data_IF_908211565374
#
_entry.id   IF_908211565374
#
_cell.length_a   1.000
_cell.length_b   1.000
_cell.length_c   1.000
_cell.angle_alpha   90.00
_cell.angle_beta   90.00
_cell.angle_gamma   90.00
#
_symmetry.space_group_name_H-M   'P 1'
#
loop_
_entity.id
_entity.type
_entity.pdbx_description
1 polymer ?
#
# COMPACT_ATOMS: atom_id res chain seq x y z
N UNK A 1 -30.91 -22.82 -12.14
CA UNK A 1 -29.67 -23.12 -11.49
C UNK A 1 -28.89 -22.06 -11.40
N UNK A 2 -28.66 -21.23 -11.72
CA UNK A 2 -27.19 -20.40 -11.91
C UNK A 2 -27.74 -19.60 -10.84
N UNK A 3 -29.23 -18.93 -10.03
CA UNK A 3 -29.55 -18.18 -9.31
C UNK A 3 -29.35 -18.51 -7.84
N UNK A 4 -28.93 -20.10 -7.89
CA UNK A 4 -29.04 -20.78 -6.03
C UNK A 4 -27.45 -20.79 -5.92
N UNK A 5 -26.68 -21.30 -7.19
CA UNK A 5 -24.65 -20.84 -7.34
C UNK A 5 -24.50 -19.38 -6.10
N UNK A 6 -24.93 -18.78 -6.88
CA UNK A 6 -24.91 -17.28 -6.69
C UNK A 6 -25.18 -16.89 -5.34
N UNK A 7 -26.40 -17.19 -4.86
CA UNK A 7 -26.48 -17.35 -3.24
C UNK A 7 -25.71 -17.81 -2.09
N UNK A 8 -25.51 -19.22 -2.57
CA UNK A 8 -24.59 -19.89 -1.95
C UNK A 8 -23.40 -19.81 -2.05
N UNK A 9 -22.09 -18.83 -2.82
CA UNK A 9 -21.09 -18.28 -2.81
C UNK A 9 -21.38 -16.98 -1.74
N UNK A 10 -22.22 -16.11 -1.99
CA UNK A 10 -21.91 -14.95 -1.07
C UNK A 10 -22.35 -15.50 0.49
N UNK A 11 -23.24 -16.51 1.04
CA UNK A 11 -23.03 -17.17 2.23
C UNK A 11 -22.36 -17.66 2.86
N UNK A 12 -21.22 -18.25 1.69
CA UNK A 12 -20.15 -18.46 1.74
C UNK A 12 -18.78 -17.67 2.57
N UNK A 13 -18.94 -16.79 1.29
CA UNK A 13 -18.38 -15.36 1.61
C UNK A 13 -18.68 -14.99 2.79
N UNK A 14 -19.86 -14.74 3.75
CA UNK A 14 -20.27 -13.76 4.41
C UNK A 14 -20.01 -14.49 5.56
N UNK A 15 -19.82 -16.07 6.02
CA UNK A 15 -19.66 -16.97 6.88
C UNK A 15 -18.14 -16.89 7.43
N UNK A 16 -17.32 -16.86 6.16
CA UNK A 16 -15.61 -16.92 6.53
C UNK A 16 -15.29 -15.64 6.72
N UNK A 17 -15.89 -14.12 6.45
CA UNK A 17 -15.33 -12.77 7.23
C UNK A 17 -16.19 -13.47 8.23
N UNK A 18 -17.28 -13.72 8.88
CA UNK A 18 -17.64 -13.83 10.40
C UNK A 18 -16.73 -14.45 11.36
N UNK A 19 -16.11 -15.60 10.72
CA UNK A 19 -15.04 -16.37 11.34
C UNK A 19 -13.60 -15.50 11.63
N UNK A 20 -13.11 -14.81 10.19
CA UNK A 20 -11.75 -13.74 10.51
C UNK A 20 -12.39 -12.65 11.41
N UNK A 21 -13.39 -12.51 11.95
CA UNK A 21 -14.01 -11.44 13.09
C UNK A 21 -14.56 -11.80 14.21
N UNK A 22 -14.90 -13.06 14.38
CA UNK A 22 -15.36 -14.13 16.04
C UNK A 22 -14.13 -13.42 17.11
N UNK A 23 -13.12 -13.02 17.14
CA UNK A 23 -12.24 -12.71 18.15
C UNK A 23 -11.34 -11.34 18.27
N UNK A 24 -12.09 -10.62 17.44
CA UNK A 24 -11.47 -8.89 17.41
C UNK A 24 -12.53 -8.78 17.95
N UNK A 25 -12.00 -7.40 19.14
CA UNK A 25 -12.64 -6.22 19.68
C UNK A 25 -12.97 -5.19 19.13
N UNK A 26 -14.37 -4.72 19.83
CA UNK A 26 -15.63 -3.90 18.99
C UNK A 26 -14.15 -2.66 19.04
N UNK A 27 -13.55 -2.38 19.78
CA UNK A 27 -12.64 -0.77 19.93
C UNK A 27 -12.10 -1.02 18.90
N UNK A 28 -11.15 -2.07 18.42
CA UNK A 28 -10.13 -2.14 17.31
C UNK A 28 -10.85 -2.14 15.92
N UNK A 29 -12.08 -3.16 15.80
CA UNK A 29 -12.64 -2.91 14.32
C UNK A 29 -13.23 -1.51 14.13
N UNK A 30 -13.69 -0.43 15.06
CA UNK A 30 -14.04 0.62 14.99
C UNK A 30 -13.09 1.65 15.05
N UNK A 31 -11.67 0.68 15.52
CA UNK A 31 -10.36 1.68 15.37
C UNK A 31 -10.04 1.19 13.51
N UNK A 32 -10.54 0.26 12.93
CA UNK A 32 -10.02 0.19 11.85
C UNK A 32 -10.64 1.07 10.84
N UNK A 33 -12.01 0.90 11.08
CA UNK A 33 -13.00 1.63 10.32
C UNK A 33 -12.54 3.17 10.31
N UNK A 34 -12.70 3.67 11.59
CA UNK A 34 -12.44 4.95 11.80
C UNK A 34 -11.04 5.73 10.84
N UNK A 35 -9.78 4.73 11.26
CA UNK A 35 -9.13 5.01 10.14
C UNK A 35 -8.85 5.09 8.57
N UNK A 36 -9.89 3.85 8.25
CA UNK A 36 -9.95 4.17 6.79
C UNK A 36 -11.00 5.27 6.03
N UNK A 37 -11.59 5.46 6.97
CA UNK A 37 -12.56 6.34 6.75
C UNK A 37 -12.30 7.11 6.67
N UNK A 38 -11.35 7.99 7.49
CA UNK A 38 -10.26 9.05 7.61
C UNK A 38 -9.54 9.66 6.72
N UNK A 39 -8.93 8.38 6.09
CA UNK A 39 -8.28 8.29 4.82
C UNK A 39 -9.12 8.91 3.75
N UNK A 40 -10.21 8.23 3.15
CA UNK A 40 -10.74 8.30 2.36
C UNK A 40 -11.52 9.59 2.28
N UNK A 41 -12.28 10.38 3.52
CA UNK A 41 -12.73 11.78 3.77
C UNK A 41 -11.20 13.01 3.68
N UNK A 42 -10.05 11.92 3.92
CA UNK A 42 -9.24 13.07 3.42
C UNK A 42 -8.92 13.43 2.03
N UNK A 43 -8.83 12.41 1.15
CA UNK A 43 -8.34 12.48 0.11
C UNK A 43 -9.28 12.87 -1.13
N UNK A 44 -11.02 12.69 -0.64
CA UNK A 44 -11.98 13.48 -1.13
C UNK A 44 -11.83 15.03 -1.15
N UNK A 45 -11.29 15.36 0.31
CA UNK A 45 -11.02 16.78 0.85
C UNK A 45 -9.82 17.50 -0.61
N UNK A 46 -8.78 16.36 -0.47
CA UNK A 46 -7.43 16.63 -1.45
C UNK A 46 -7.97 17.33 -2.78
N UNK A 47 -8.85 16.09 -3.46
CA UNK A 47 -9.23 16.26 -4.70
C UNK A 47 -9.97 17.51 -5.43
N UNK A 48 -10.66 17.72 -3.81
CA UNK A 48 -11.89 19.18 -4.42
C UNK A 48 -10.53 20.26 -4.03
N UNK A 49 -9.57 20.32 -3.28
CA UNK A 49 -8.81 21.80 -3.01
C UNK A 49 -7.92 21.50 -4.66
N UNK A 50 -7.60 20.65 -4.80
CA UNK A 50 -6.97 20.16 -5.82
C UNK A 50 -7.85 20.91 -7.84
N UNK A 51 -9.00 20.52 -7.29
CA UNK A 51 -10.07 21.14 -8.25
C UNK A 51 -9.99 22.61 -8.16
N UNK A 52 -9.89 23.14 -7.02
CA UNK A 52 -9.84 25.05 -6.95
C UNK A 52 -8.63 25.07 -7.00
N UNK A 53 -7.59 24.44 -7.74
CA UNK A 53 -6.21 25.33 -7.79
C UNK A 53 -5.32 25.30 -6.54
N UNK A 54 -5.88 24.86 -5.38
CA UNK A 54 -5.11 24.98 -3.88
C UNK A 54 -4.27 23.93 -4.20
N UNK A 55 -3.90 22.92 -4.87
CA UNK A 55 -2.59 22.34 -4.68
C UNK A 55 -2.01 22.23 -6.02
N UNK A 56 -0.79 22.32 -5.89
CA UNK A 56 0.02 22.48 -7.27
C UNK A 56 1.02 21.76 -7.40
N UNK A 57 1.22 21.60 -8.80
CA UNK A 57 2.11 19.68 -9.71
C UNK A 57 0.76 18.83 -9.18
N UNK A 58 1.66 17.16 -8.90
CA UNK A 58 0.52 15.85 -9.18
C UNK A 58 0.08 15.63 -8.39
N UNK A 59 -1.27 15.38 -8.21
CA UNK A 59 -1.92 15.03 -6.66
C UNK A 59 -2.54 13.44 -7.11
N UNK A 60 -1.77 12.74 -6.36
CA UNK A 60 -2.24 11.05 -6.54
C UNK A 60 -2.94 10.73 -5.46
N UNK A 61 -4.13 10.58 -5.57
CA UNK A 61 -5.15 10.39 -4.44
C UNK A 61 -4.99 8.58 -3.69
N UNK A 62 -5.28 8.28 -2.87
CA UNK A 62 -4.67 6.80 -2.08
C UNK A 62 -6.38 6.12 -2.33
N UNK A 63 -7.53 6.82 -2.71
CA UNK A 63 -9.03 6.43 -2.99
C UNK A 63 -9.09 4.85 -3.42
N UNK A 64 -9.49 3.89 -2.82
CA UNK A 64 -9.52 2.40 -3.29
C UNK A 64 -8.79 1.58 -2.00
N UNK A 65 -7.51 1.99 -1.44
CA UNK A 65 -6.56 0.79 -1.11
C UNK A 65 -6.45 1.47 0.10
N UNK A 66 -7.14 2.17 0.71
CA UNK A 66 -6.91 2.82 2.36
C UNK A 66 -7.16 1.25 3.75
N UNK A 67 -7.75 -0.03 3.00
CA UNK A 67 -8.13 -0.94 3.88
C UNK A 67 -6.23 -1.60 3.79
N UNK A 68 -5.57 -1.25 2.60
CA UNK A 68 -4.24 -2.11 2.63
C UNK A 68 -3.33 -0.99 4.14
N UNK A 69 -3.33 0.06 4.08
CA UNK A 69 -2.28 1.35 4.87
C UNK A 69 -2.84 0.71 6.08
N UNK A 70 -3.85 0.50 6.56
CA UNK A 70 -4.40 0.77 7.69
C UNK A 70 -4.02 -0.91 8.07
N UNK A 71 -4.48 -2.20 7.65
CA UNK A 71 -4.03 -3.26 8.14
C UNK A 71 -3.39 -3.70 8.07
N UNK A 72 -2.41 -2.69 7.25
CA UNK A 72 -0.46 -3.23 7.55
C UNK A 72 -0.30 -2.91 9.00
N UNK A 73 -0.41 -1.52 8.84
CA UNK A 73 -0.28 -0.49 10.27
C UNK A 73 -0.53 -1.19 11.71
N UNK A 74 -1.71 -1.64 11.35
CA UNK A 74 -1.64 -2.68 12.76
C UNK A 74 -0.82 -3.84 13.17
N UNK A 75 0.08 -4.29 11.87
CA UNK A 75 0.77 -5.07 12.58
C UNK A 75 2.29 -4.79 12.75
N UNK A 76 2.70 -3.61 12.53
CA UNK A 76 4.06 -2.85 12.92
C UNK A 76 4.32 -2.83 14.46
N UNK A 77 5.24 -2.84 14.85
CA UNK A 77 6.06 -2.62 16.08
C UNK A 77 6.92 -1.32 15.76
N UNK A 78 7.37 -0.99 17.37
CA UNK A 78 7.89 0.50 17.57
C UNK A 78 9.10 0.35 16.40
N UNK A 79 10.17 1.16 15.44
CA UNK A 79 10.84 1.48 15.26
C UNK A 79 11.03 0.60 13.52
N UNK A 80 9.82 -0.17 13.31
CA UNK A 80 9.38 -0.74 11.20
C UNK A 80 9.41 0.38 10.94
N UNK A 81 9.94 0.79 9.26
CA UNK A 81 9.88 1.62 9.14
C UNK A 81 8.94 1.16 7.63
N UNK A 82 8.14 2.12 7.11
CA UNK A 82 7.31 2.30 6.39
C UNK A 82 8.09 3.33 4.79
N UNK A 83 7.92 2.66 3.81
CA UNK A 83 8.07 3.18 2.42
C UNK A 83 7.60 3.39 1.17
N UNK A 84 7.23 4.32 0.42
CA UNK A 84 6.24 4.14 -0.47
C UNK A 84 6.26 4.71 -1.35
N UNK A 85 5.69 4.96 -2.88
CA UNK A 85 5.98 5.64 -4.04
C UNK A 85 5.25 6.58 -3.73
N UNK A 86 4.44 7.74 -4.72
CA UNK A 86 4.13 8.90 -4.79
C UNK A 86 2.73 8.84 -4.31
N UNK A 87 1.93 7.68 -3.93
CA UNK A 87 0.38 7.61 -3.35
C UNK A 87 0.43 7.65 -2.06
N UNK A 88 1.11 8.41 -0.99
CA UNK A 88 1.36 8.10 0.03
C UNK A 88 0.49 9.05 1.00
N UNK A 89 -0.26 9.65 0.88
CA UNK A 89 -0.91 10.81 1.78
C UNK A 89 -1.86 9.84 2.47
N UNK A 90 -2.38 8.28 2.26
CA UNK A 90 -2.97 7.47 3.07
C UNK A 90 -1.90 6.62 4.41
N UNK A 91 -0.77 6.38 3.60
CA UNK A 91 0.27 5.54 4.80
C UNK A 91 0.29 6.68 5.21
N UNK A 92 1.14 8.18 5.13
CA UNK A 92 1.12 9.29 6.37
C UNK A 92 0.36 9.40 7.17
N UNK A 93 -1.16 9.45 7.15
CA UNK A 93 -2.32 9.54 7.73
C UNK A 93 -1.96 7.85 8.71
N UNK A 94 -2.22 7.05 8.54
CA UNK A 94 -1.92 5.41 8.99
C UNK A 94 -1.02 5.57 9.98
N UNK A 95 0.24 6.18 9.64
CA UNK A 95 1.51 6.36 10.75
C UNK A 95 0.96 7.73 11.47
N UNK A 96 -0.11 7.75 11.44
CA UNK A 96 -0.88 8.82 12.77
C UNK A 96 -0.35 10.41 12.83
N UNK A 97 0.40 10.68 11.26
CA UNK A 97 0.31 11.89 11.35
C UNK A 97 -0.89 13.03 11.39
N UNK A 98 -0.45 14.22 11.68
CA UNK A 98 -2.12 14.84 12.01
C UNK A 98 -2.12 15.31 10.48
N UNK A 99 -3.66 15.15 10.06
CA UNK A 99 -4.27 15.20 8.89
C UNK A 99 -4.23 16.57 8.49
N UNK A 100 -3.98 17.58 9.57
CA UNK A 100 -3.61 19.21 9.13
C UNK A 100 -2.12 19.78 8.54
N UNK A 101 -1.37 18.60 9.60
CA UNK A 101 0.31 18.79 8.71
C UNK A 101 0.35 18.42 7.12
N UNK A 102 -0.23 17.04 6.75
CA UNK A 102 -0.81 16.03 5.82
C UNK A 102 -1.10 17.39 4.42
N UNK A 103 -2.19 17.95 5.19
CA UNK A 103 -2.91 19.10 4.22
C UNK A 103 -1.83 20.34 4.23
N UNK A 104 -1.46 20.45 5.07
CA UNK A 104 -0.32 21.57 5.17
C UNK A 104 0.41 21.75 4.04
N UNK A 105 1.00 19.74 3.77
CA UNK A 105 2.27 19.82 2.92
C UNK A 105 0.96 19.74 1.88
N UNK A 106 0.09 19.19 1.55
CA UNK A 106 -0.13 19.24 -0.04
C UNK A 106 -0.20 20.25 -0.44
N UNK A 107 -1.07 22.11 0.28
CA UNK A 107 -0.98 23.31 -0.09
C UNK A 107 -0.24 24.15 0.23
N UNK A 108 0.94 23.26 0.22
CA UNK A 108 2.54 24.40 -0.51
C UNK A 108 3.00 24.97 1.00
N UNK A 109 2.26 24.83 2.14
CA UNK A 109 2.70 25.70 3.67
C UNK A 109 3.66 24.93 4.55
N UNK A 110 4.49 26.03 4.86
CA UNK A 110 5.53 26.17 5.67
C UNK A 110 5.02 24.73 6.67
N UNK A 111 4.10 24.75 7.32
CA UNK A 111 4.00 23.83 8.67
C UNK A 111 3.75 22.16 7.41
N UNK A 112 3.71 21.74 6.33
CA UNK A 112 3.30 20.35 6.29
C UNK A 112 5.03 19.85 6.56
N UNK A 113 4.84 18.55 6.38
CA UNK A 113 5.95 17.21 7.17
C UNK A 113 7.30 17.75 6.20
N UNK A 114 7.57 18.59 5.24
CA UNK A 114 8.96 18.74 4.56
C UNK A 114 8.69 20.21 4.19
N UNK A 115 7.67 21.19 4.96
CA UNK A 115 7.79 22.52 4.93
C UNK A 115 7.16 23.02 3.16
N UNK A 116 6.44 21.84 3.16
CA UNK A 116 5.49 22.15 1.95
C UNK A 116 5.90 22.25 0.39
N UNK A 117 7.77 22.03 0.28
CA UNK A 117 8.20 21.70 -0.27
C UNK A 117 8.12 20.42 -1.50
N UNK A 118 7.83 19.36 -0.57
CA UNK A 118 7.85 17.55 -0.69
C UNK A 118 6.23 18.09 -1.80
N UNK A 119 5.35 18.43 -1.65
CA UNK A 119 4.21 18.23 -2.03
C UNK A 119 3.34 17.07 -2.22
N UNK A 120 2.21 16.94 -2.91
CA UNK A 120 1.34 15.11 -2.76
C UNK A 120 2.64 13.73 -3.12
N UNK A 121 3.69 14.29 -3.37
CA UNK A 121 4.28 13.07 -4.39
C UNK A 121 5.77 12.51 -3.31
N UNK A 122 5.83 13.24 -2.33
CA UNK A 122 7.36 13.46 -1.54
C UNK A 122 7.74 13.83 -0.44
N UNK A 123 6.18 13.26 0.61
CA UNK A 123 5.83 12.99 1.89
C UNK A 123 7.07 11.94 2.70
N UNK A 124 7.45 12.67 4.06
CA UNK A 124 9.01 12.37 4.25
C UNK A 124 8.55 12.56 5.64
N UNK A 125 8.73 11.76 7.16
CA UNK A 125 9.09 11.44 8.50
C UNK A 125 9.72 10.65 9.18
N UNK A 126 10.75 11.05 9.54
CA UNK A 126 11.51 10.19 9.75
C UNK A 126 11.54 9.53 11.19
N UNK A 127 10.91 10.72 12.15
CA UNK A 127 10.38 10.40 13.64
C UNK A 127 9.40 9.50 13.90
N UNK A 128 8.29 9.53 12.64
CA UNK A 128 7.68 8.32 12.58
C UNK A 128 7.68 7.08 11.53
N UNK A 129 9.11 6.53 11.66
CA UNK A 129 9.53 5.67 10.79
C UNK A 129 8.55 5.77 9.67
N UNK A 130 8.66 6.62 8.96
CA UNK A 130 8.06 6.91 7.74
C UNK A 130 8.76 7.74 6.74
N UNK A 131 9.45 6.78 5.87
CA UNK A 131 10.60 7.19 4.57
C UNK A 131 10.17 7.21 3.38
N UNK A 132 8.79 7.78 2.74
CA UNK A 132 8.63 8.20 1.76
C UNK A 132 7.50 8.68 1.12
N UNK A 133 6.70 9.30 0.48
CA UNK A 133 6.61 9.18 -1.12
C UNK A 133 7.49 9.44 -2.12
N UNK A 134 8.23 8.28 -2.57
CA UNK A 134 9.12 8.96 -4.06
C UNK A 134 8.60 8.37 -5.12
N UNK A 135 8.93 9.97 -5.81
CA UNK A 135 8.28 10.13 -6.91
C UNK A 135 8.64 9.14 -8.56
N UNK A 136 10.39 8.42 -8.18
CA UNK A 136 10.72 7.99 -9.64
C UNK A 136 10.15 6.58 -9.03
N UNK A 137 9.54 5.97 -10.06
CA UNK A 137 9.02 4.53 -9.89
C UNK A 137 10.19 3.64 -9.50
N UNK A 138 9.70 2.84 -8.73
CA UNK A 138 10.46 1.69 -8.14
C UNK A 138 11.81 2.17 -7.24
N UNK A 139 11.97 3.59 -6.91
CA UNK A 139 13.33 3.64 -6.41
C UNK A 139 12.62 3.12 -4.84
N UNK A 140 11.87 3.44 -4.25
CA UNK A 140 11.47 3.02 -2.95
C UNK A 140 12.22 1.44 -2.40
N UNK A 141 11.66 0.70 -4.03
CA UNK A 141 12.15 -0.86 -3.71
C UNK A 141 13.30 -0.78 -2.72
N UNK A 142 14.52 -0.38 -3.61
CA UNK A 142 15.75 -0.44 -3.72
C UNK A 142 16.28 -0.18 -2.14
N UNK A 143 15.70 1.42 -2.04
CA UNK A 143 15.82 2.71 -0.51
C UNK A 143 15.28 1.36 0.37
N UNK A 144 14.26 0.91 0.11
CA UNK A 144 13.36 0.24 1.59
C UNK A 144 14.63 -1.20 1.45
N UNK A 145 14.71 -1.99 0.71
CA UNK A 145 16.08 -2.87 1.22
C UNK A 145 17.18 -2.30 1.74
N UNK A 146 17.64 -1.18 1.77
CA UNK A 146 18.43 -0.69 2.53
C UNK A 146 17.99 -0.08 3.37
N UNK A 147 16.78 0.11 4.37
CA UNK A 147 16.59 -0.42 5.37
C UNK A 147 16.35 -0.58 5.97
N UNK A 148 16.44 -2.49 5.56
CA UNK A 148 16.12 -3.77 5.67
C UNK A 148 17.99 -4.41 6.16
N UNK A 149 18.55 -3.89 5.16
CA UNK A 149 19.91 -4.24 4.98
C UNK A 149 20.60 -3.60 6.86
N UNK A 150 20.26 -2.04 6.80
CA UNK A 150 20.01 -1.34 8.22
C UNK A 150 20.27 -2.15 9.21
N UNK A 151 18.37 -2.40 9.36
CA UNK A 151 17.74 -3.01 10.48
C UNK A 151 18.86 -4.81 10.76
N UNK A 152 19.10 -5.52 9.51
CA UNK A 152 19.91 -6.90 9.90
C UNK A 152 21.50 -6.41 10.10
N UNK A 153 21.97 -5.39 9.51
CA UNK A 153 23.21 -5.15 9.96
C UNK A 153 23.34 -4.60 11.67
N UNK A 154 22.36 -4.03 12.47
CA UNK A 154 22.48 -3.38 13.56
C UNK A 154 21.73 -4.12 14.66
N UNK A 155 21.18 -6.01 13.90
CA UNK A 155 20.35 -6.62 14.88
C UNK A 155 18.88 -6.25 15.74
N UNK A 156 18.85 -5.62 15.13
CA UNK A 156 17.73 -4.69 16.20
C UNK A 156 16.17 -5.12 15.93
N UNK A 157 16.06 -6.47 15.09
CA UNK A 157 14.95 -6.84 15.27
C UNK A 157 13.66 -6.49 14.45
N UNK A 158 14.07 -5.14 13.37
CA UNK A 158 12.94 -4.55 12.99
C UNK A 158 12.59 -4.77 11.63
N UNK A 159 11.89 -4.17 10.89
CA UNK A 159 11.31 -4.59 9.46
C UNK A 159 10.87 -3.26 8.74
N UNK A 160 11.56 -3.60 7.80
CA UNK A 160 11.21 -2.27 6.64
C UNK A 160 9.88 -2.84 5.89
N UNK A 161 9.14 -1.96 5.67
CA UNK A 161 7.71 -2.53 5.09
C UNK A 161 7.92 -1.49 3.35
N UNK A 162 7.97 -2.31 2.70
CA UNK A 162 8.38 -1.38 1.27
C UNK A 162 7.40 -1.28 0.50
N UNK A 163 6.63 -0.41 0.14
CA UNK A 163 5.08 -0.33 -0.67
C UNK A 163 5.37 -0.06 -2.37
N UNK A 164 4.74 -0.79 -3.26
CA UNK A 164 4.82 -0.39 -4.71
C UNK A 164 3.80 -0.98 -5.28
N UNK A 165 3.59 -0.03 -6.13
CA UNK A 165 2.48 -0.53 -7.45
C UNK A 165 2.81 -1.63 -8.57
N UNK A 166 1.66 -2.18 -9.32
CA UNK A 166 2.15 -2.92 -10.40
C UNK A 166 2.56 -2.50 -10.94
N UNK A 167 2.74 -1.00 -11.53
CA UNK A 167 3.67 -0.44 -12.76
C UNK A 167 5.14 -0.50 -12.18
N UNK A 168 4.89 -0.53 -10.72
CA UNK A 168 6.81 -0.21 -10.32
C UNK A 168 7.48 -1.65 -10.00
N UNK A 169 6.60 -2.84 -10.00
CA UNK A 169 6.90 -4.34 -9.76
C UNK A 169 7.69 -4.79 -10.75
N UNK A 170 7.72 -4.02 -12.05
CA UNK A 170 8.37 -4.27 -13.81
C UNK A 170 9.96 -3.41 -13.61
N UNK A 171 10.36 -2.99 -12.82
CA UNK A 171 11.48 -1.71 -12.84
C UNK A 171 12.51 -2.86 -12.65
N UNK A 172 13.94 -2.87 -12.88
CA UNK A 172 14.92 -3.79 -12.83
C UNK A 172 15.40 -3.57 -11.93
N UNK A 173 15.50 -1.98 -10.96
CA UNK A 173 15.70 -2.05 -9.66
C UNK A 173 15.55 -2.71 -8.39
N UNK A 174 14.04 -3.71 -9.20
CA UNK A 174 13.56 -4.13 -8.34
C UNK A 174 13.81 -6.03 -7.84
N UNK A 175 13.57 -5.95 -8.98
CA UNK A 175 14.80 -7.86 -9.20
C UNK A 175 16.28 -7.53 -8.44
N UNK A 176 16.93 -6.99 -8.83
CA UNK A 176 18.44 -6.32 -7.84
C UNK A 176 17.84 -6.48 -6.02
N UNK A 177 17.01 -5.68 -5.92
CA UNK A 177 16.66 -5.40 -4.70
C UNK A 177 16.19 -6.93 -4.00
N UNK A 178 15.08 -7.80 -4.91
CA UNK A 178 14.99 -8.87 -4.56
C UNK A 178 16.16 -9.99 -3.93
N UNK A 179 16.77 -10.17 -5.03
CA UNK A 179 17.97 -10.60 -5.30
C UNK A 179 18.95 -10.41 -4.36
N UNK A 180 19.55 -9.18 -3.89
CA UNK A 180 20.34 -8.68 -2.74
C UNK A 180 19.42 -8.87 -1.20
N UNK A 181 18.31 -9.22 -1.31
CA UNK A 181 17.46 -9.28 0.31
C UNK A 181 17.28 -10.91 0.99
N UNK A 182 16.70 -11.82 -0.41
CA UNK A 182 17.29 -13.10 -0.29
C UNK A 182 18.32 -13.10 0.24
N UNK A 183 19.39 -12.99 -0.60
CA UNK A 183 20.91 -13.57 -0.40
C UNK A 183 21.61 -13.17 0.92
N UNK A 184 21.00 -11.96 1.45
CA UNK A 184 21.49 -11.44 2.98
C UNK A 184 20.46 -11.61 3.89
N UNK A 185 19.57 -12.87 3.56
CA UNK A 185 18.58 -12.82 4.33
C UNK A 185 17.71 -11.42 4.85
N UNK A 186 17.38 -10.73 4.42
CA UNK A 186 17.22 -9.06 5.00
C UNK A 186 15.53 -9.11 5.46
N UNK A 187 15.35 -8.50 6.53
CA UNK A 187 13.69 -8.30 6.99
C UNK A 187 13.00 -7.43 6.18
N UNK A 188 12.79 -7.78 5.18
CA UNK A 188 12.13 -6.89 4.34
C UNK A 188 10.71 -7.59 4.18
N UNK A 189 9.52 -6.63 4.18
CA UNK A 189 8.54 -7.02 3.46
C UNK A 189 7.99 -6.52 2.40
N UNK A 190 7.96 -7.06 1.68
CA UNK A 190 7.72 -6.09 -0.25
C UNK A 190 6.10 -6.14 -0.10
N UNK A 191 5.30 -5.31 -0.15
CA UNK A 191 3.93 -4.82 -0.60
C UNK A 191 3.94 -4.44 -1.71
N UNK A 192 3.12 -5.09 -2.37
CA UNK A 192 2.80 -4.84 -4.01
C UNK A 192 1.44 -4.45 -4.21
N UNK A 193 0.94 -3.30 -3.80
CA UNK A 193 -0.41 -2.42 -4.07
C UNK A 193 -1.14 -2.76 -5.99
N UNK A 194 -1.22 -4.16 -5.93
CA UNK A 194 -1.78 -4.13 -7.23
C UNK A 194 -3.18 -3.69 -7.68
N UNK A 195 -3.14 -1.97 -7.94
CA UNK A 195 -4.58 -1.54 -8.33
C UNK A 195 -5.41 -1.80 -9.50
N UNK A 196 -4.57 -2.50 -10.81
CA UNK A 196 -4.88 -3.17 -12.00
C UNK A 196 -4.43 -2.33 -12.69
N UNK A 197 -3.66 -0.79 -12.31
CA UNK A 197 -3.56 -0.29 -13.57
C UNK A 197 -2.10 0.54 -13.66
N UNK A 198 -0.67 0.65 -14.60
CA UNK A 198 0.40 1.43 -14.20
C UNK A 198 -0.34 2.70 -14.85
N UNK A 199 -0.65 3.74 -14.26
CA UNK A 199 -1.21 5.02 -15.61
C UNK A 199 -2.55 4.47 -16.06
N UNK A 200 -2.30 3.99 -17.18
CA UNK A 200 -2.99 3.62 -18.28
C UNK A 200 -2.77 2.15 -19.19
N UNK A 201 -1.53 1.54 -18.49
CA UNK A 201 -1.41 0.76 -18.33
C UNK A 201 -1.84 -0.99 -17.64
N UNK A 202 -2.78 -1.77 -18.12
CA UNK A 202 -2.98 -2.81 -17.35
C UNK A 202 -2.10 -3.84 -17.48
N UNK A 203 -2.15 -4.53 -16.14
CA UNK A 203 -1.38 -5.34 -15.77
C UNK A 203 -1.01 -6.91 -16.78
N UNK A 204 -2.24 -6.93 -17.29
CA UNK A 204 -2.18 -8.14 -18.70
C UNK A 204 -1.40 -7.65 -19.40
N UNK A 205 -1.41 -6.51 -19.66
CA UNK A 205 -0.79 -5.48 -20.83
C UNK A 205 0.96 -5.47 -20.80
N UNK A 206 1.20 -5.29 -19.47
CA UNK A 206 2.62 -4.97 -19.00
C UNK A 206 3.58 -6.35 -18.33
N UNK A 207 2.41 -7.15 -18.31
CA UNK A 207 3.35 -8.35 -16.95
C UNK A 207 3.20 -9.45 -18.12
N UNK A 208 3.71 -10.67 -17.92
CA UNK A 208 3.84 -11.73 -18.44
C UNK A 208 3.42 -12.85 -17.62
N UNK A 209 3.66 -12.78 -16.16
CA UNK A 209 2.95 -13.45 -15.25
C UNK A 209 2.21 -11.99 -14.23
N UNK A 210 1.18 -12.44 -14.28
CA UNK A 210 -0.01 -11.00 -13.59
C UNK A 210 0.09 -11.76 -12.24
N UNK A 211 0.14 -12.66 -11.32
CA UNK A 211 -0.01 -12.84 -9.90
C UNK A 211 1.61 -12.35 -9.83
N UNK A 212 1.30 -11.10 -9.36
CA UNK A 212 2.77 -10.62 -8.78
C UNK A 212 3.42 -10.86 -7.79
N UNK A 213 2.96 -12.06 -6.98
CA UNK A 213 3.20 -12.57 -5.76
C UNK A 213 4.40 -13.21 -5.99
N UNK A 214 4.41 -13.90 -7.15
CA UNK A 214 5.33 -14.87 -7.42
C UNK A 214 6.58 -14.28 -8.29
N UNK A 215 6.66 -12.58 -8.29
CA UNK A 215 8.04 -12.20 -8.52
C UNK A 215 9.08 -12.56 -7.39
N UNK A 216 8.70 -12.82 -6.50
CA UNK A 216 10.05 -14.12 -6.00
C UNK A 216 10.53 -15.06 -6.29
N UNK A 217 10.13 -15.56 -6.76
CA UNK A 217 9.93 -17.36 -6.66
C UNK A 217 11.53 -17.63 -7.22
N UNK A 218 11.99 -16.67 -8.59
CA UNK A 218 13.70 -17.03 -9.20
C UNK A 218 14.86 -16.61 -8.37
N UNK A 219 14.18 -15.98 -6.93
CA UNK A 219 15.12 -15.42 -5.55
C UNK A 219 14.64 -16.64 -4.63
N UNK A 220 13.99 -17.58 -4.82
CA UNK A 220 13.26 -18.27 -3.67
C UNK A 220 12.62 -17.55 -1.95
N UNK A 221 12.16 -15.98 -2.62
CA UNK A 221 11.57 -14.84 -1.89
C UNK A 221 9.83 -15.90 -1.71
N UNK A 222 9.53 -16.42 -0.18
CA UNK A 222 7.96 -16.57 -0.64
C UNK A 222 6.90 -15.64 -0.87
N UNK A 223 5.91 -16.12 -1.40
CA UNK A 223 4.97 -14.73 -1.87
C UNK A 223 3.32 -15.01 -1.61
N UNK A 224 2.22 -14.44 -1.07
CA UNK A 224 1.12 -14.73 -1.40
C UNK A 224 0.27 -13.76 -1.80
N UNK A 225 -0.85 -13.93 -2.58
CA UNK A 225 -2.10 -13.01 -2.94
C UNK A 225 -2.91 -13.07 -1.67
N UNK A 226 -3.47 -11.65 -1.55
CA UNK A 226 -4.47 -11.17 -0.52
C UNK A 226 -5.27 -10.12 -1.02
N UNK A 227 -6.61 -10.29 -0.57
CA UNK A 227 -7.28 -9.54 -0.91
C UNK A 227 -7.63 -7.93 -0.35
N UNK A 228 -6.69 -6.96 -1.18
CA UNK A 228 -6.58 -6.01 -0.48
C UNK A 228 -7.42 -5.00 -0.11
N UNK A 229 -8.65 -5.15 -0.50
CA UNK A 229 -10.29 -4.36 0.09
C UNK A 229 -10.73 -5.29 1.57
N UNK A 230 -10.10 -6.16 1.95
CA UNK A 230 -10.41 -6.91 3.02
C UNK A 230 -9.10 -6.45 4.50
N UNK A 231 -9.30 -5.41 4.80
CA UNK A 231 -8.37 -4.81 6.47
C UNK A 231 -7.79 -6.38 6.99
N UNK A 232 -8.72 -6.91 7.29
CA UNK A 232 -8.80 -8.33 8.26
C UNK A 232 -7.92 -9.26 7.54
N UNK A 233 -7.85 -9.33 5.72
CA UNK A 233 -6.97 -10.47 5.42
C UNK A 233 -5.85 -9.28 5.15
N UNK A 234 -5.53 -8.45 5.05
CA UNK A 234 -4.50 -7.78 4.77
C UNK A 234 -3.57 -7.75 6.10
N UNK A 235 -4.07 -7.96 7.53
CA UNK A 235 -3.81 -7.65 8.82
C UNK A 235 -3.09 -8.85 8.97
N UNK A 236 -4.12 -10.31 8.96
CA UNK A 236 -3.34 -11.78 9.18
C UNK A 236 -2.06 -11.76 8.02
N UNK A 237 -2.28 -11.44 6.81
CA UNK A 237 -1.51 -11.97 6.05
C UNK A 237 -0.34 -10.85 6.27
N UNK A 238 -0.19 -9.93 6.19
CA UNK A 238 0.89 -8.69 7.19
C UNK A 238 1.58 -9.62 8.50
N UNK A 239 0.87 -9.86 9.38
CA UNK A 239 1.60 -10.48 10.59
C UNK A 239 2.10 -11.83 10.28
N UNK A 240 1.79 -12.08 9.06
CA UNK A 240 2.44 -13.71 8.99
C UNK A 240 3.55 -13.06 7.94
N UNK A 241 3.79 -12.23 7.05
CA UNK A 241 4.99 -11.68 6.26
C UNK A 241 5.44 -10.92 7.32
N UNK A 242 5.32 -10.02 8.50
CA UNK A 242 6.22 -9.89 9.01
C UNK A 242 7.13 -10.36 10.40
N UNK A 243 6.54 -11.68 10.98
CA UNK A 243 7.30 -12.34 11.20
C UNK A 243 7.73 -13.66 10.94
N UNK A 244 7.61 -13.72 9.70
CA UNK A 244 8.82 -14.70 8.58
C UNK A 244 9.90 -13.45 8.47
N UNK A 245 10.02 -12.01 8.37
CA UNK A 245 10.83 -11.37 7.81
C UNK A 245 11.48 -10.76 9.25
N UNK A 246 11.13 -11.02 10.54
CA UNK A 246 11.96 -10.54 11.74
C UNK A 246 12.23 -12.06 12.18
N UNK A 247 11.78 -12.74 11.96
CA UNK A 247 12.70 -14.25 12.61
C UNK A 247 13.92 -14.66 12.00
N UNK A 248 14.34 -14.14 10.72
CA UNK A 248 15.38 -14.06 10.30
C UNK A 248 15.16 -14.90 9.29
N UNK A 249 14.07 -15.55 8.58
CA UNK A 249 13.63 -16.11 7.28
C UNK A 249 14.08 -15.82 6.08
N UNK A 250 14.83 -14.55 5.77
CA UNK A 250 14.76 -13.52 4.54
C UNK A 250 13.45 -12.87 4.16
N UNK A 251 13.52 -11.89 3.32
CA UNK A 251 12.35 -11.70 2.90
C UNK A 251 11.14 -12.05 2.36
N UNK A 252 9.89 -11.18 2.69
CA UNK A 252 8.18 -11.95 1.92
C UNK A 252 7.94 -10.93 0.79
N UNK A 253 7.42 -11.79 0.11
CA UNK A 253 6.24 -10.73 -1.07
C UNK A 253 4.75 -10.89 -0.52
N UNK A 254 3.81 -9.89 -0.60
CA UNK A 254 2.64 -9.50 -0.53
C UNK A 254 1.78 -8.93 -1.91
N UNK A 255 1.46 -10.02 -2.12
CA UNK A 255 0.01 -8.80 -3.16
C UNK A 255 -0.99 -8.78 -3.14
N UNK A 256 -1.18 -7.14 -2.82
CA UNK A 256 -2.65 -7.31 -2.13
C UNK A 256 -3.60 -6.48 -3.59
N UNK A 257 -4.54 -7.15 -3.97
CA UNK A 257 -5.13 -7.17 -5.11
C UNK A 257 -6.50 -5.67 -4.89
N UNK A 258 -6.27 -4.67 -5.40
CA UNK A 258 -7.35 -3.59 -4.89
C UNK A 258 -7.60 -2.98 -6.42
N UNK A 259 -8.27 -1.89 -6.31
CA UNK A 259 -8.70 -1.25 -7.14
C UNK A 259 -8.44 0.32 -7.14
N UNK A 260 -8.11 1.14 -7.73
CA UNK A 260 -7.98 2.67 -8.13
C UNK A 260 -8.96 3.21 -8.54
N UNK A 261 -9.84 3.50 -7.60
CA UNK A 261 -11.51 4.19 -8.09
C UNK A 261 -11.27 5.64 -8.90
N UNK A 262 -10.06 6.45 -8.85
CA UNK A 262 -9.60 7.95 -9.47
C UNK A 262 -8.47 7.47 -10.62
N UNK A 263 -8.40 8.39 -11.66
CA UNK A 263 -7.78 8.58 -12.40
C UNK A 263 -6.41 8.35 -11.44
N UNK A 264 -5.15 7.72 -12.86
CA UNK A 264 -3.65 7.62 -12.17
C UNK A 264 -3.62 9.19 -11.09
N UNK A 265 -3.44 10.19 -11.84
CA UNK A 265 -3.80 11.48 -10.78
C UNK A 265 -4.71 11.94 -11.12
N UNK A 266 -4.70 13.61 -10.19
CA UNK A 266 -6.30 14.13 -10.74
C UNK A 266 -6.06 14.94 -11.85
N UNK A 267 -5.59 15.14 -12.57
CA UNK A 267 -5.16 15.55 -14.02
C UNK A 267 -5.74 14.21 -14.90
N UNK A 268 -5.96 13.10 -14.74
CA UNK A 268 -5.95 12.03 -15.62
C UNK A 268 -7.26 11.50 -15.83
N UNK A 269 -8.13 12.15 -16.73
CA UNK A 269 -9.34 11.59 -16.98
C UNK A 269 -10.01 10.13 -17.13
N UNK A 270 -8.59 9.20 -17.47
CA UNK A 270 -8.63 7.70 -16.70
C UNK A 270 -9.93 6.94 -18.33
N UNK A 271 -9.51 7.55 -19.51
CA UNK A 271 -9.93 7.15 -20.54
C UNK A 271 -9.41 5.66 -21.36
N UNK A 272 -8.68 4.52 -20.29
CA UNK A 272 -8.40 3.64 -20.63
C UNK A 272 -9.60 2.69 -20.37
N UNK A 273 -10.44 2.81 -19.43
CA UNK A 273 -11.04 1.57 -18.67
C UNK A 273 -12.56 2.25 -18.71
N UNK A 274 -13.53 1.22 -18.63
CA UNK A 274 -14.71 1.52 -18.81
C UNK A 274 -15.73 1.73 -17.26
N UNK A 275 -16.82 2.76 -17.26
CA UNK A 275 -17.60 3.37 -16.09
C UNK A 275 -17.92 1.77 -15.42
N UNK A 276 -18.54 0.61 -16.56
CA UNK A 276 -18.66 -0.62 -15.85
C UNK A 276 -17.53 -1.21 -14.88
N UNK A 277 -16.62 -1.53 -14.96
CA UNK A 277 -15.51 -2.24 -14.38
C UNK A 277 -15.76 -1.11 -13.27
N UNK A 278 -15.04 -0.04 -13.41
CA UNK A 278 -15.12 0.79 -11.53
C UNK A 278 -16.76 0.50 -11.02
N UNK A 279 -17.46 0.63 -11.41
CA UNK A 279 -19.31 0.55 -10.97
C UNK A 279 -19.30 -0.92 -10.63
N UNK A 280 -18.90 -2.14 -11.11
CA UNK A 280 -18.49 -3.53 -10.42
C UNK A 280 -17.66 -3.39 -9.25
N UNK A 281 -16.48 -2.93 -8.69
CA UNK A 281 -15.70 -2.71 -7.73
C UNK A 281 -16.21 -2.11 -6.30
N UNK A 282 -17.25 -0.82 -6.87
CA UNK A 282 -17.38 0.00 -5.74
C UNK A 282 -19.19 -0.78 -5.22
N UNK A 283 -19.38 -1.63 -5.64
CA UNK A 283 -21.08 -2.16 -5.37
C UNK A 283 -20.04 -2.96 -4.40
#
# INVERSE_FOLDING_TARGET
>A
MAQKKGAATAAKAGAAANAAWANVDKADLLGLYRDMLLIRRFEERAGQLYGMGLIGGFCHLYIGQEAIAVGMQRVKIAGDQVITGYRDHGHMLACGMDPRVVMAELTGRAAGAAQGKGGSMHMFQPSADFYGGHGIVGAQVSIGTGLGLANHYRDNGQVAFVYFGDGAANQGQVYESFNMAELWRLPVVYVIENNQYAMGTSVERSSAETHLFKRGASFNIPGVEVDGMDVMAVREAGAKAAEHARSGQGPFILEMKTYRYRGHSMSDPAKYRTREEVDAVRK
#
